data_IF_712433606488
#
_entry.id   IF_712433606488
#
_cell.length_a   1.000
_cell.length_b   1.000
_cell.length_c   1.000
_cell.angle_alpha   90.00
_cell.angle_beta   90.00
_cell.angle_gamma   90.00
#
_symmetry.space_group_name_H-M   'P 1'
#
loop_
_entity.id
_entity.type
_entity.pdbx_description
1 polymer ?
#
# COMPACT_ATOMS: atom_id res chain seq x y z
N UNK A 1 -1.69 19.03 39.26
CA UNK A 1 -2.21 18.63 37.74
C UNK A 1 -2.92 17.65 37.72
N UNK A 2 -4.42 18.09 36.82
CA UNK A 2 -5.67 17.17 36.73
C UNK A 2 -4.92 15.20 36.44
N UNK A 3 -5.33 14.53 37.01
CA UNK A 3 -5.04 13.19 36.24
C UNK A 3 -5.42 12.96 34.99
N UNK A 4 -6.53 13.54 34.56
CA UNK A 4 -7.03 13.42 32.95
C UNK A 4 -5.89 13.96 31.81
N UNK A 5 -5.76 14.95 32.23
CA UNK A 5 -4.20 16.18 31.68
C UNK A 5 -2.73 15.11 31.29
N UNK A 6 -2.65 14.15 32.16
CA UNK A 6 -1.58 13.09 31.64
C UNK A 6 -1.48 12.17 30.49
N UNK A 7 -1.86 11.80 30.05
CA UNK A 7 -2.70 11.39 28.23
C UNK A 7 -2.73 9.57 28.92
N UNK A 8 -2.58 8.61 28.20
CA UNK A 8 -3.25 7.51 28.23
C UNK A 8 -2.14 6.55 28.94
N UNK A 9 -1.14 7.53 29.82
CA UNK A 9 -0.61 6.28 30.93
C UNK A 9 -1.23 6.57 32.31
N UNK A 10 -1.10 5.52 32.93
CA UNK A 10 -1.96 5.41 34.26
C UNK A 10 -1.00 5.96 35.20
N UNK A 11 -1.52 5.80 36.57
CA UNK A 11 -1.12 6.03 37.65
C UNK A 11 -0.64 5.25 38.39
N UNK A 12 -0.05 4.25 37.66
CA UNK A 12 0.89 3.04 38.13
C UNK A 12 1.87 2.92 37.13
N UNK A 13 2.31 3.61 35.86
CA UNK A 13 3.17 3.34 35.10
C UNK A 13 2.69 2.54 34.27
N UNK A 14 1.79 2.37 34.06
CA UNK A 14 1.43 1.23 32.96
C UNK A 14 1.56 1.77 31.64
N UNK A 15 2.66 1.60 30.58
CA UNK A 15 2.20 1.95 29.26
C UNK A 15 1.65 1.27 28.72
N UNK A 16 0.74 2.10 27.86
CA UNK A 16 -0.32 1.34 26.45
C UNK A 16 0.57 1.25 25.42
N UNK A 17 0.59 0.55 25.26
CA UNK A 17 1.20 -0.27 23.57
C UNK A 17 0.03 -0.05 22.80
N UNK A 18 -0.13 1.29 21.59
CA UNK A 18 -1.05 1.48 19.92
C UNK A 18 -0.54 1.06 18.94
N UNK A 19 -1.37 0.69 18.29
CA UNK A 19 -1.15 0.76 16.70
C UNK A 19 -2.36 2.00 15.76
N UNK A 20 -1.76 2.58 15.03
CA UNK A 20 -2.66 3.24 14.05
C UNK A 20 -2.73 2.99 12.74
N UNK A 21 -3.92 3.79 11.82
CA UNK A 21 -4.18 3.82 10.69
C UNK A 21 -3.09 5.42 9.99
N UNK A 22 -2.77 5.33 9.32
CA UNK A 22 -1.95 6.90 8.68
C UNK A 22 -1.70 6.84 7.12
N UNK A 23 -1.48 7.85 6.77
CA UNK A 23 -1.18 7.91 5.64
C UNK A 23 0.25 8.10 5.48
N UNK A 24 0.93 7.55 4.70
CA UNK A 24 2.89 8.13 4.68
C UNK A 24 2.88 9.23 3.71
N UNK A 25 2.49 10.27 4.55
CA UNK A 25 3.14 12.09 4.79
C UNK A 25 4.65 12.02 4.78
N UNK A 26 5.13 12.97 3.80
CA UNK A 26 6.46 13.22 4.15
C UNK A 26 6.25 14.18 5.68
N UNK A 27 5.74 14.38 6.23
CA UNK A 27 5.72 14.74 7.58
C UNK A 27 6.03 13.92 8.72
N UNK A 28 5.90 12.60 8.43
CA UNK A 28 6.20 11.82 9.43
C UNK A 28 8.38 11.56 9.02
N UNK A 29 8.63 12.52 9.88
CA UNK A 29 10.49 12.76 10.27
C UNK A 29 11.15 11.57 11.23
N UNK A 30 12.29 11.03 10.74
CA UNK A 30 13.03 10.08 11.25
C UNK A 30 12.34 10.60 13.10
N UNK A 31 12.71 11.60 14.13
CA UNK A 31 12.58 12.20 15.20
C UNK A 31 10.90 12.03 15.60
N UNK A 32 10.33 12.31 14.38
CA UNK A 32 8.83 12.12 14.80
C UNK A 32 8.58 11.14 14.59
N UNK A 33 9.10 10.03 14.61
CA UNK A 33 9.26 8.13 14.32
C UNK A 33 9.24 7.98 16.34
N UNK A 34 10.39 8.38 16.45
CA UNK A 34 10.60 7.92 17.77
C UNK A 34 10.25 8.44 18.45
N UNK A 35 9.20 9.77 18.57
CA UNK A 35 8.52 10.48 19.41
C UNK A 35 7.00 9.13 19.52
N UNK A 36 6.67 8.38 18.40
CA UNK A 36 5.98 7.50 18.70
C UNK A 36 6.40 6.52 19.27
N UNK A 37 7.32 5.87 19.04
CA UNK A 37 7.50 4.79 19.33
C UNK A 37 8.12 5.07 21.00
N UNK A 38 8.56 6.07 21.47
CA UNK A 38 8.23 6.05 23.15
C UNK A 38 7.01 6.66 23.49
N UNK A 39 6.10 6.94 22.79
CA UNK A 39 4.72 6.84 23.06
C UNK A 39 3.78 5.80 23.22
N UNK A 40 4.36 4.63 22.96
CA UNK A 40 4.03 3.52 22.98
C UNK A 40 3.37 2.70 21.84
N UNK A 41 4.23 3.93 20.71
CA UNK A 41 3.25 2.89 19.05
C UNK A 41 4.35 1.72 18.51
N UNK A 42 3.38 0.57 18.58
CA UNK A 42 4.45 -0.30 18.05
C UNK A 42 4.02 -0.79 16.82
N UNK A 43 2.99 -0.11 16.20
CA UNK A 43 2.71 -0.53 14.90
C UNK A 43 1.77 0.28 13.96
N UNK A 44 2.01 0.90 12.73
CA UNK A 44 1.57 1.28 12.30
C UNK A 44 0.89 0.77 10.27
N UNK A 45 0.00 1.20 9.99
CA UNK A 45 -1.16 0.40 8.98
C UNK A 45 -0.88 1.56 7.83
N UNK A 46 -1.08 1.58 6.74
CA UNK A 46 -0.70 2.72 6.00
C UNK A 46 -1.34 1.95 4.33
N UNK A 47 -2.14 3.05 3.15
CA UNK A 47 -2.13 2.82 2.05
C UNK A 47 -0.63 2.93 1.11
N UNK A 48 -0.14 2.22 0.58
CA UNK A 48 0.46 2.01 -0.60
C UNK A 48 0.13 2.20 -1.83
N UNK A 49 -1.28 1.83 -1.78
CA UNK A 49 -2.56 1.45 -2.86
C UNK A 49 -1.58 0.50 -4.17
N UNK A 50 -1.38 0.94 -5.04
CA UNK A 50 -1.12 0.48 -6.22
C UNK A 50 0.04 -0.40 -6.41
N UNK A 51 1.21 0.69 -5.42
CA UNK A 51 2.43 0.85 -5.46
C UNK A 51 3.15 1.33 -7.10
N UNK A 52 2.37 1.83 -7.67
CA UNK A 52 2.96 2.75 -9.00
C UNK A 52 2.46 4.44 -9.03
N UNK A 53 3.71 5.08 -9.59
CA UNK A 53 3.28 6.97 -9.39
C UNK A 53 2.71 7.30 -10.28
N UNK A 54 2.39 6.61 -11.19
CA UNK A 54 1.08 6.84 -12.02
C UNK A 54 -0.19 6.63 -12.01
N UNK A 55 -0.27 5.91 -11.30
CA UNK A 55 -1.33 5.52 -10.56
C UNK A 55 -2.01 5.66 -9.50
N UNK A 56 -0.53 6.17 -8.45
CA UNK A 56 -0.96 7.10 -7.49
C UNK A 56 -1.31 8.86 -7.87
N UNK A 57 -0.96 9.04 -9.01
CA UNK A 57 -0.96 10.23 -9.24
C UNK A 57 -2.44 10.25 -9.96
N UNK A 58 -3.58 9.29 -10.80
CA UNK A 58 -4.42 9.36 -11.49
C UNK A 58 -5.63 9.26 -10.01
N UNK A 59 -4.85 8.44 -8.83
CA UNK A 59 -5.70 8.67 -7.79
C UNK A 59 -6.10 10.01 -6.87
N UNK A 60 -5.03 10.90 -7.47
CA UNK A 60 -4.99 12.32 -6.61
C UNK A 60 -4.40 11.58 -5.07
N UNK A 61 -3.34 10.49 -4.64
CA UNK A 61 -2.95 10.34 -3.27
C UNK A 61 -1.67 11.34 -2.92
N UNK A 62 -1.21 12.33 -3.47
CA UNK A 62 -0.05 12.86 -2.91
C UNK A 62 0.88 12.55 -3.01
N UNK A 63 1.40 11.63 -2.78
CA UNK A 63 2.43 10.41 -2.34
C UNK A 63 3.44 9.51 -3.34
N UNK A 64 4.63 9.81 -3.16
CA UNK A 64 4.91 9.09 -4.75
C UNK A 64 5.79 7.01 -3.47
N UNK A 65 6.18 6.33 -4.61
CA UNK A 65 6.55 5.55 -4.17
C UNK A 65 7.93 5.36 -3.16
N UNK A 66 9.14 6.33 -3.94
CA UNK A 66 10.15 6.75 -3.11
C UNK A 66 10.09 7.69 -1.53
N UNK A 67 8.72 8.34 -1.78
CA UNK A 67 8.33 9.13 -0.45
C UNK A 67 7.63 8.15 0.17
N UNK A 68 7.17 7.02 0.32
CA UNK A 68 6.52 5.83 0.86
C UNK A 68 7.94 4.98 1.60
N UNK A 69 8.37 4.65 0.94
CA UNK A 69 9.86 3.73 0.99
C UNK A 69 10.41 4.64 2.52
N UNK A 70 10.54 5.48 1.72
CA UNK A 70 11.38 6.83 2.82
C UNK A 70 11.00 6.77 4.56
N UNK A 71 9.30 7.31 4.47
CA UNK A 71 8.43 7.44 5.64
C UNK A 71 8.75 5.82 6.54
N UNK A 72 8.07 4.63 5.50
CA UNK A 72 8.09 3.38 6.33
C UNK A 72 9.23 3.39 6.65
N UNK A 73 10.63 3.55 6.58
CA UNK A 73 12.05 3.13 6.69
C UNK A 73 12.15 3.79 7.87
N UNK A 74 11.62 5.08 7.86
CA UNK A 74 11.72 5.78 9.36
C UNK A 74 11.30 5.27 10.65
N UNK A 75 9.72 4.33 10.20
CA UNK A 75 9.18 4.21 11.08
C UNK A 75 9.72 2.82 11.60
N UNK A 76 10.79 1.91 10.68
CA UNK A 76 10.65 0.71 10.91
C UNK A 76 11.90 0.66 11.95
N UNK A 77 13.11 1.98 10.89
CA UNK A 77 14.45 2.63 11.99
C UNK A 77 13.66 2.70 13.58
N UNK A 78 13.02 3.25 14.22
CA UNK A 78 11.84 3.44 15.52
C UNK A 78 11.73 2.34 15.73
N UNK A 79 11.41 1.28 15.07
CA UNK A 79 11.60 0.01 16.19
C UNK A 79 9.41 -0.34 15.99
N UNK A 80 9.10 0.67 15.41
CA UNK A 80 7.57 0.81 14.77
C UNK A 80 7.34 -0.22 13.68
N UNK A 81 6.30 -1.71 13.44
CA UNK A 81 5.96 -2.47 12.80
C UNK A 81 5.02 -1.52 12.09
N UNK A 82 5.72 -1.97 10.29
CA UNK A 82 4.85 -1.05 9.33
C UNK A 82 3.64 -2.25 8.38
N UNK A 83 2.93 -1.90 8.46
CA UNK A 83 1.85 -2.68 7.70
C UNK A 83 1.07 -2.11 6.39
N UNK A 84 1.08 -2.64 5.43
CA UNK A 84 0.70 -1.71 3.60
C UNK A 84 -0.61 -2.23 3.47
N UNK A 85 -1.38 -1.29 3.02
CA UNK A 85 -2.95 -2.04 2.60
C UNK A 85 -2.44 -1.52 1.16
N UNK A 86 -2.54 -2.57 0.59
CA UNK A 86 -2.15 -2.66 -1.42
C UNK A 86 -3.12 -2.67 -2.02
N UNK A 87 -3.59 -2.40 -3.22
CA UNK A 87 -4.55 -2.53 -4.09
C UNK A 87 -4.22 -2.73 -5.76
N UNK A 88 -4.97 -3.59 -6.21
CA UNK A 88 -4.89 -3.75 -7.47
C UNK A 88 -6.44 -4.21 -8.28
N UNK A 89 -5.93 -3.81 -9.83
CA UNK A 89 -7.13 -4.08 -10.27
C UNK A 89 -8.22 -2.39 -10.38
N UNK A 90 -7.54 -1.17 -9.99
CA UNK A 90 -7.88 0.17 -10.22
C UNK A 90 -7.63 0.15 -11.91
N UNK A 91 -8.67 1.60 -12.18
CA UNK A 91 -9.20 1.46 -13.50
C UNK A 91 -7.87 2.11 -14.45
N UNK A 92 -7.44 1.16 -15.63
CA UNK A 92 -6.40 1.16 -16.44
C UNK A 92 -5.38 0.44 -15.67
N UNK A 93 -4.97 -0.09 -14.52
CA UNK A 93 -3.99 -0.61 -14.80
C UNK A 93 -3.92 -2.18 -15.37
N UNK A 94 -2.65 -2.02 -15.85
CA UNK A 94 -2.19 -2.63 -16.90
C UNK A 94 -1.42 -3.84 -16.34
N UNK A 95 -1.26 -5.06 -17.03
CA UNK A 95 -0.18 -5.93 -16.81
C UNK A 95 1.10 -5.52 -16.15
N UNK A 96 1.71 -5.13 -16.91
CA UNK A 96 2.95 -4.09 -16.25
C UNK A 96 2.88 -3.25 -15.08
N UNK A 97 1.74 -2.58 -14.89
CA UNK A 97 1.87 -1.69 -13.53
C UNK A 97 2.07 -3.23 -12.95
N UNK A 98 0.71 -3.88 -12.82
CA UNK A 98 0.86 -4.74 -12.04
C UNK A 98 2.33 -5.14 -11.55
N UNK A 99 3.34 -6.14 -12.37
CA UNK A 99 4.40 -6.67 -12.10
C UNK A 99 5.79 -5.36 -11.63
N UNK A 100 5.19 -4.03 -12.45
CA UNK A 100 6.29 -3.43 -11.54
C UNK A 100 5.77 -2.90 -10.21
N UNK A 101 4.58 -3.12 -9.81
CA UNK A 101 3.98 -2.91 -8.31
C UNK A 101 4.62 -3.60 -7.53
N UNK A 102 4.66 -4.92 -7.96
CA UNK A 102 5.03 -6.46 -7.33
C UNK A 102 6.10 -6.22 -6.95
N UNK A 103 7.40 -5.82 -8.24
CA UNK A 103 8.84 -5.56 -8.07
C UNK A 103 9.37 -4.45 -6.83
N UNK A 104 8.02 -3.06 -7.13
CA UNK A 104 8.39 -2.11 -5.73
C UNK A 104 7.90 -3.00 -3.77
N UNK A 105 7.18 -3.72 -4.25
CA UNK A 105 6.78 -3.94 -3.08
C UNK A 105 7.74 -5.31 -2.47
N UNK A 106 8.51 -6.27 -3.36
CA UNK A 106 9.72 -6.96 -3.33
C UNK A 106 10.42 -6.04 -2.49
N UNK A 107 10.68 -4.80 -3.42
CA UNK A 107 12.01 -4.17 -2.99
C UNK A 107 11.68 -3.58 -1.23
N UNK A 108 10.48 -3.40 -1.11
CA UNK A 108 10.23 -2.92 0.44
C UNK A 108 10.30 -3.79 1.24
N UNK A 109 10.02 -4.73 1.01
CA UNK A 109 10.27 -5.87 2.09
C UNK A 109 11.73 -5.85 2.14
N UNK A 110 12.46 -6.27 0.84
CA UNK A 110 14.16 -6.64 0.48
C UNK A 110 14.60 -5.65 1.43
N UNK A 111 14.28 -4.17 1.60
CA UNK A 111 14.94 -2.96 2.19
C UNK A 111 14.51 -3.07 3.74
N UNK A 112 14.01 -3.61 4.39
CA UNK A 112 13.32 -3.63 5.79
C UNK A 112 12.30 -2.79 5.90
N UNK A 113 11.63 -1.66 4.48
CA UNK A 113 10.26 -0.49 4.82
C UNK A 113 9.31 -1.01 5.23
N UNK A 114 8.37 -2.40 5.13
CA UNK A 114 6.95 -3.08 5.51
C UNK A 114 7.74 -4.48 6.38
N UNK A 115 6.66 -4.50 7.00
CA UNK A 115 6.72 -5.90 7.51
C UNK A 115 5.55 -6.66 6.92
N UNK A 116 4.59 -6.55 6.93
CA UNK A 116 3.49 -7.04 6.24
C UNK A 116 2.14 -6.05 5.69
N UNK A 117 1.91 -6.76 4.56
CA UNK A 117 0.79 -6.17 3.73
C UNK A 117 0.10 -7.03 3.45
N UNK A 118 -1.01 -6.38 2.45
CA UNK A 118 -2.38 -6.94 2.04
C UNK A 118 -2.69 -6.68 0.56
N UNK A 119 -2.63 -7.38 -0.40
CA UNK A 119 -3.42 -6.82 -1.58
C UNK A 119 -5.06 -7.37 -1.60
N UNK A 120 -5.47 -5.58 -1.86
CA UNK A 120 -7.32 -5.52 -2.01
C UNK A 120 -7.51 -5.83 -3.10
N UNK A 121 -8.68 -6.06 -3.95
CA UNK A 121 -9.12 -5.83 -5.13
C UNK A 121 -9.80 -4.47 -5.22
N UNK A 122 -9.40 -3.72 -6.15
CA UNK A 122 -10.33 -2.87 -6.25
C UNK A 122 -11.70 -2.13 -6.20
N UNK A 123 -12.55 -2.16 -5.72
CA UNK A 123 -13.85 -2.19 -5.63
C UNK A 123 -14.71 -0.48 -5.79
N UNK A 124 -15.34 -0.34 -7.07
CA UNK A 124 -15.69 0.90 -7.38
C UNK A 124 -17.00 1.11 -6.44
N UNK A 125 -16.89 2.02 -5.35
CA UNK A 125 -18.36 2.52 -5.14
C UNK A 125 -19.33 3.72 -5.86
N UNK A 126 -20.84 3.89 -5.54
CA UNK A 126 -21.39 4.68 -6.03
C UNK A 126 -20.93 6.18 -5.82
N UNK A 127 -20.57 6.35 -4.94
CA UNK A 127 -19.77 7.48 -4.24
C UNK A 127 -18.49 7.95 -3.87
N UNK A 128 -17.91 6.83 -4.86
CA UNK A 128 -16.17 7.00 -4.99
C UNK A 128 -15.49 8.15 -6.07
N UNK A 129 -14.82 8.84 -6.00
CA UNK A 129 -14.14 9.27 -7.51
C UNK A 129 -14.37 8.97 -8.58
N UNK A 130 -14.44 7.64 -9.01
CA UNK A 130 -14.35 6.86 -10.00
C UNK A 130 -15.53 6.28 -10.47
N UNK A 131 -16.75 6.35 -9.09
CA UNK A 131 -17.83 6.06 -9.39
C UNK A 131 -18.90 7.25 -9.68
N UNK A 132 -18.23 8.14 -9.38
CA UNK A 132 -18.43 9.80 -9.98
C UNK A 132 -18.42 10.58 -10.92
N UNK A 133 -17.20 9.76 -11.69
CA UNK A 133 -16.80 10.78 -12.91
C UNK A 133 -15.67 9.73 -13.36
N UNK A 134 -16.56 8.57 -13.85
CA UNK A 134 -15.67 6.99 -14.52
C UNK A 134 -14.89 7.71 -15.73
N UNK A 135 -15.30 8.84 -16.45
CA UNK A 135 -14.86 9.03 -18.38
C UNK A 135 -13.12 9.32 -17.72
N UNK A 136 -13.10 10.61 -16.18
CA UNK A 136 -11.76 10.74 -15.73
C UNK A 136 -10.98 9.39 -15.76
N UNK A 137 -11.60 8.08 -15.23
CA UNK A 137 -10.82 6.83 -14.88
C UNK A 137 -10.69 6.28 -16.48
N UNK A 138 -11.38 6.66 -17.49
CA UNK A 138 -11.22 5.57 -18.60
C UNK A 138 -12.34 4.45 -18.51
N UNK A 139 -13.24 4.33 -17.79
CA UNK A 139 -14.19 3.12 -17.61
C UNK A 139 -15.51 3.97 -17.87
N UNK A 140 -16.04 2.93 -18.08
CA UNK A 140 -17.64 2.67 -18.18
C UNK A 140 -18.64 2.06 -17.36
N UNK A 141 -18.86 2.71 -16.29
CA UNK A 141 -20.15 2.07 -15.03
C UNK A 141 -21.08 1.23 -16.01
N UNK A 142 -21.29 0.10 -15.22
CA UNK A 142 -22.26 -0.79 -15.39
C UNK A 142 -23.70 -0.70 -14.59
N UNK A 143 -24.56 -0.87 -15.28
CA UNK A 143 -25.84 -0.96 -15.12
C UNK A 143 -26.08 -1.06 -13.39
N UNK A 144 -26.37 -0.02 -12.64
CA UNK A 144 -26.64 -0.55 -11.13
C UNK A 144 -27.61 -1.53 -10.89
N UNK A 145 -27.72 -2.66 -10.04
CA UNK A 145 -28.59 -3.72 -9.93
C UNK A 145 -29.58 -2.75 -8.94
N UNK A 146 -30.87 -3.18 -8.83
CA UNK A 146 -31.76 -2.90 -7.88
C UNK A 146 -31.52 -2.56 -6.91
N UNK A 147 -31.08 -1.49 -6.40
CA UNK A 147 -30.22 -1.20 -5.31
C UNK A 147 -30.91 -1.34 -3.98
N UNK A 148 -30.22 -2.18 -3.48
CA UNK A 148 -31.01 -2.53 -1.97
C UNK A 148 -29.66 -1.50 -0.96
N UNK A 149 -30.53 -0.35 -0.09
CA UNK A 149 -29.98 -0.10 1.07
C UNK A 149 -28.35 -0.32 1.26
N UNK A 150 -27.89 -1.82 1.17
CA UNK A 150 -26.26 -2.17 1.60
C UNK A 150 -25.31 -2.20 0.62
N UNK A 151 -25.65 -2.27 -0.92
CA UNK A 151 -24.85 -2.47 -1.66
C UNK A 151 -24.71 -1.07 -2.41
N UNK A 152 -23.53 -0.53 -2.46
CA UNK A 152 -22.81 0.45 -2.42
C UNK A 152 -21.50 0.00 -3.98
N UNK A 153 -21.67 -0.99 -4.42
CA UNK A 153 -20.71 -1.43 -5.74
C UNK A 153 -21.09 -1.60 -6.37
N UNK A 154 -20.29 -0.68 -7.32
CA UNK A 154 -20.52 -0.89 -8.97
C UNK A 154 -19.76 -1.75 -9.59
N UNK A 155 -20.17 -2.68 -10.70
CA UNK A 155 -19.49 -3.18 -11.61
C UNK A 155 -18.70 -1.94 -12.59
N UNK A 156 -17.80 -2.35 -13.35
CA UNK A 156 -17.47 -1.22 -14.83
C UNK A 156 -17.06 -2.00 -15.45
N UNK A 157 -16.78 -1.64 -16.65
CA UNK A 157 -16.02 -2.05 -18.05
C UNK A 157 -14.99 -0.83 -18.01
N UNK A 158 -13.61 -2.16 -17.91
CA UNK A 158 -12.25 -1.64 -18.13
C UNK A 158 -11.92 -1.83 -19.71
N UNK A 159 -11.65 -1.35 -20.44
CA UNK A 159 -11.08 -1.66 -21.60
C UNK A 159 -9.52 -1.97 -21.94
N UNK A 160 -8.70 -1.78 -20.42
CA UNK A 160 -7.57 -2.97 -20.92
C UNK A 160 -7.99 -4.62 -20.88
N UNK A 161 -8.62 -4.64 -20.70
CA UNK A 161 -9.02 -6.51 -20.92
C UNK A 161 -8.59 -6.96 -19.65
N UNK A 162 -7.35 -6.68 -18.82
CA UNK A 162 -6.99 -7.42 -17.89
C UNK A 162 -7.71 -8.62 -17.25
N UNK A 163 -7.25 -9.27 -16.45
CA UNK A 163 -7.68 -10.60 -15.73
C UNK A 163 -6.82 -10.32 -14.72
N UNK A 164 -7.68 -9.06 -13.38
CA UNK A 164 -7.00 -8.72 -12.64
C UNK A 164 -7.49 -10.08 -11.65
N UNK A 165 -8.04 -11.08 -11.95
CA UNK A 165 -8.46 -11.75 -10.33
C UNK A 165 -7.22 -13.04 -10.72
N UNK A 166 -6.81 -13.35 -11.93
CA UNK A 166 -5.77 -14.21 -12.24
C UNK A 166 -4.49 -13.62 -11.67
N UNK A 167 -4.19 -12.23 -12.11
CA UNK A 167 -2.85 -11.33 -11.31
C UNK A 167 -3.24 -11.63 -9.63
N UNK A 168 -4.56 -11.01 -8.74
CA UNK A 168 -4.52 -11.27 -7.77
C UNK A 168 -4.18 -12.51 -6.89
N UNK A 169 -4.09 -13.66 -7.39
CA UNK A 169 -4.10 -14.64 -7.01
C UNK A 169 -2.59 -14.78 -6.95
N UNK A 170 -1.97 -14.41 -7.98
CA UNK A 170 -0.43 -14.93 -7.51
C UNK A 170 0.38 -13.38 -6.83
N UNK A 171 -0.32 -12.07 -6.42
CA UNK A 171 0.29 -11.15 -5.87
C UNK A 171 -0.14 -11.63 -4.17
N UNK A 172 -1.11 -12.27 -3.83
CA UNK A 172 -1.70 -12.56 -2.92
C UNK A 172 -0.40 -13.81 -2.22
N UNK A 173 0.06 -14.62 -3.35
CA UNK A 173 0.87 -15.44 -3.36
C UNK A 173 2.26 -14.73 -2.85
N UNK A 174 2.97 -13.82 -3.35
CA UNK A 174 4.00 -13.40 -3.21
C UNK A 174 3.84 -12.78 -2.06
N UNK A 175 2.95 -12.04 -1.56
CA UNK A 175 3.12 -10.90 -0.21
C UNK A 175 3.30 -11.57 0.81
N UNK A 176 2.00 -13.00 0.88
CA UNK A 176 2.44 -14.15 2.18
C UNK A 176 3.95 -14.45 1.99
N UNK A 177 4.75 -15.17 0.99
CA UNK A 177 5.73 -15.59 1.22
C UNK A 177 7.27 -14.39 1.31
N UNK A 178 6.59 -12.82 0.79
CA UNK A 178 7.87 -11.70 1.59
C UNK A 178 7.23 -11.72 2.67
N UNK A 179 6.21 -11.64 3.38
CA UNK A 179 6.53 -11.29 4.82
C UNK A 179 7.12 -12.78 6.15
N UNK A 180 7.58 -13.93 5.22
CA UNK A 180 8.18 -14.41 5.52
C UNK A 180 9.68 -14.70 5.40
N UNK A 181 10.12 -14.08 4.39
CA UNK A 181 11.30 -13.84 4.04
C UNK A 181 11.37 -14.44 2.72
N UNK A 182 10.55 -15.22 2.03
CA UNK A 182 10.85 -16.22 1.15
C UNK A 182 10.87 -15.39 -0.63
N UNK A 183 12.18 -15.81 -1.11
CA UNK A 183 11.60 -15.33 -2.28
C UNK A 183 11.99 -13.83 -2.66
N UNK A 184 12.46 -13.61 -1.88
CA UNK A 184 13.19 -12.06 -1.42
C UNK A 184 14.18 -11.57 -3.20
N UNK A 185 15.12 -12.40 -3.47
CA UNK A 185 16.12 -13.05 -4.54
C UNK A 185 15.11 -13.22 -5.96
N UNK A 186 14.15 -13.30 -5.58
CA UNK A 186 14.00 -14.16 -7.14
C UNK A 186 12.67 -13.12 -8.22
N UNK A 187 13.33 -13.16 -9.28
CA UNK A 187 12.18 -12.18 -10.37
C UNK A 187 10.82 -12.67 -9.70
N UNK A 188 9.94 -11.35 -10.04
CA UNK A 188 8.67 -11.27 -9.49
C UNK A 188 7.75 -12.35 -10.07
N UNK A 189 7.97 -12.56 -11.88
CA UNK A 189 7.33 -13.18 -12.63
C UNK A 189 7.36 -15.19 -12.05
N UNK A 190 8.34 -15.46 -11.27
CA UNK A 190 8.04 -16.73 -10.86
C UNK A 190 6.36 -16.75 -10.18
N UNK A 191 6.13 -16.12 -9.36
CA UNK A 191 4.81 -15.54 -8.34
C UNK A 191 3.73 -16.12 -9.72
N UNK A 192 3.76 -15.66 -11.28
CA UNK A 192 2.66 -15.82 -11.85
C UNK A 192 2.51 -17.14 -12.48
N UNK A 193 1.78 -17.91 -12.61
CA UNK A 193 1.22 -19.03 -13.50
C UNK A 193 1.27 -19.14 -14.72
N UNK A 194 1.29 -17.79 -14.98
CA UNK A 194 1.50 -17.71 -16.86
C UNK A 194 2.51 -16.24 -17.14
N UNK A 195 3.03 -16.11 -18.45
CA UNK A 195 3.42 -15.34 -18.76
C UNK A 195 3.11 -14.32 -18.63
N UNK A 196 4.16 -13.25 -18.02
CA UNK A 196 3.91 -12.27 -17.80
C UNK A 196 5.41 -11.35 -18.18
N UNK A 197 4.92 -9.98 -18.57
CA UNK A 197 6.25 -9.41 -19.11
C UNK A 197 7.60 -9.30 -18.35
N UNK A 198 8.58 -8.72 -18.04
CA UNK A 198 9.80 -7.85 -17.44
C UNK A 198 9.31 -6.61 -16.72
N UNK A 199 9.71 -6.87 -15.34
CA UNK A 199 9.50 -5.52 -14.34
C UNK A 199 10.48 -4.15 -15.17
N UNK A 200 9.84 -3.32 -15.14
CA UNK A 200 10.79 -2.41 -15.80
C UNK A 200 11.53 -1.33 -14.74
N UNK A 201 11.08 -1.64 -13.63
CA UNK A 201 12.02 -1.44 -12.09
C UNK A 201 13.11 -2.01 -12.13
N UNK A 202 14.03 -0.48 -11.63
CA UNK A 202 15.34 -1.33 -11.49
C UNK A 202 15.80 -1.69 -10.13
N UNK A 203 16.05 -2.91 -10.35
CA UNK A 203 16.29 -3.96 -9.06
C UNK A 203 16.93 -3.23 -7.47
N UNK A 204 17.57 -2.17 -7.60
CA UNK A 204 17.37 -1.58 -6.90
C UNK A 204 16.92 0.19 -6.64
N UNK A 205 15.80 0.21 -6.66
CA UNK A 205 15.30 1.80 -7.12
C UNK A 205 14.80 1.82 -5.98
N UNK A 206 14.17 1.13 -4.79
CA UNK A 206 14.35 1.49 -3.18
C UNK A 206 15.24 1.76 -2.73
N UNK A 207 16.50 0.83 -2.69
CA UNK A 207 17.55 1.23 -2.26
C UNK A 207 17.82 2.38 -2.23
N UNK A 208 18.14 3.05 -3.93
CA UNK A 208 18.57 4.49 -3.82
C UNK A 208 17.67 5.55 -3.75
N UNK A 209 16.33 5.13 -3.41
CA UNK A 209 15.48 6.37 -3.02
C UNK A 209 15.79 6.21 -1.39
N UNK A 210 16.54 5.37 -0.62
CA UNK A 210 16.78 5.69 0.67
C UNK A 210 18.39 6.56 0.66
N UNK A 211 18.98 5.77 -0.15
CA UNK A 211 20.11 6.62 0.27
C UNK A 211 20.42 8.32 -0.46
N UNK A 212 19.10 8.65 -0.99
CA UNK A 212 19.16 10.11 -1.18
C UNK A 212 18.60 11.33 -0.10
N UNK A 213 18.51 10.25 1.39
CA UNK A 213 18.79 11.24 2.46
C UNK A 213 19.57 11.87 2.78
N UNK A 214 19.97 13.24 2.07
CA UNK A 214 21.39 13.90 2.33
C UNK A 214 20.89 15.13 2.44
#
# INVERSE_FOLDING_TARGET
DPLWSRGLGDVYKRQISWWGNIRFEKTFSPELCELLADSGCIAVSGGLEVASDRLLNLMKKGVSVDQVARVTRAFTDAGILVHAYLMYGFPTQTVQDTVDALEYVRQLFENGCIQSGFFHRFACTVHSPVGKNPEEYGVTLKPLPDVTFAKNDIGFHDPTGVDHDALGRALKKAIYNYMHGIGLEEDVRTWFPFKVPKTTVSRNKIARALSQQG
#
